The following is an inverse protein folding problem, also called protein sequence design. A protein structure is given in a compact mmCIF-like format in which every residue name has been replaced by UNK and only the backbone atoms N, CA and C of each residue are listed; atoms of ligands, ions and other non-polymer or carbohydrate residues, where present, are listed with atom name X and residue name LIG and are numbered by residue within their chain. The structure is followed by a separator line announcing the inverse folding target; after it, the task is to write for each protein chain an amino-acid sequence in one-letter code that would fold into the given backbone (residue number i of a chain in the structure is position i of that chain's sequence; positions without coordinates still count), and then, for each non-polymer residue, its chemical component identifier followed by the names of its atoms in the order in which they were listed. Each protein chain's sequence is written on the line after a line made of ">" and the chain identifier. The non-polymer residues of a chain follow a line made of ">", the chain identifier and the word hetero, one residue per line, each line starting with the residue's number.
data_IF_020175188983
#
_entry.id   IF_020175188983
#
_cell.length_a   1.000
_cell.length_b   1.000
_cell.length_c   1.000
_cell.angle_alpha   90.00
_cell.angle_beta   90.00
_cell.angle_gamma   90.00
#
_symmetry.space_group_name_H-M   'P 1'
#
loop_
_entity.id
_entity.type
_entity.pdbx_description
1 polymer ?
#
# COMPACT_ATOMS: atom_id res chain seq x y z
N UNK A 1 -42.80 41.38 -27.21
CA UNK A 1 -42.32 40.37 -26.91
C UNK A 1 -41.01 40.20 -27.16
N UNK A 2 -40.06 40.62 -28.37
CA UNK A 2 -38.74 40.58 -28.31
C UNK A 2 -37.72 40.62 -27.34
N UNK A 3 -37.98 41.89 -26.37
CA UNK A 3 -36.82 42.06 -25.56
C UNK A 3 -37.12 41.15 -24.09
N UNK A 4 -38.07 40.30 -23.57
CA UNK A 4 -38.26 39.52 -22.81
C UNK A 4 -37.81 38.33 -23.26
N UNK A 5 -37.71 37.75 -24.15
CA UNK A 5 -37.28 36.78 -24.94
C UNK A 5 -35.80 36.61 -24.45
N UNK A 6 -35.16 37.77 -24.83
CA UNK A 6 -33.71 37.68 -25.01
C UNK A 6 -33.30 38.33 -23.33
N UNK A 7 -33.76 38.71 -22.21
CA UNK A 7 -33.50 38.35 -20.62
C UNK A 7 -33.87 37.64 -20.74
N UNK A 8 -34.76 36.86 -20.70
CA UNK A 8 -34.68 35.06 -20.11
C UNK A 8 -33.61 34.32 -20.34
N UNK A 9 -33.01 34.34 -22.12
CA UNK A 9 -32.07 33.62 -22.49
C UNK A 9 -30.51 34.11 -21.92
N UNK A 10 -30.00 35.09 -21.60
CA UNK A 10 -29.09 35.73 -20.77
C UNK A 10 -29.30 35.18 -19.36
N UNK A 11 -30.27 35.27 -18.39
CA UNK A 11 -31.07 34.83 -17.21
C UNK A 11 -30.25 33.69 -16.66
N UNK A 12 -30.91 32.07 -17.97
CA UNK A 12 -30.67 31.32 -18.15
C UNK A 12 -29.11 30.77 -18.60
N UNK A 13 -28.22 31.63 -19.31
CA UNK A 13 -27.03 31.60 -19.49
C UNK A 13 -26.16 31.91 -18.46
N UNK A 14 -26.63 32.62 -17.43
CA UNK A 14 -26.05 33.12 -16.79
C UNK A 14 -26.19 32.12 -15.23
N UNK A 15 -27.36 31.12 -14.71
CA UNK A 15 -27.20 30.45 -14.19
C UNK A 15 -26.47 28.41 -14.88
N UNK A 16 -26.03 28.51 -15.71
CA UNK A 16 -25.26 27.56 -16.68
C UNK A 16 -23.83 27.51 -15.89
N UNK A 17 -23.44 28.59 -15.77
CA UNK A 17 -22.22 29.41 -15.34
C UNK A 17 -21.59 28.90 -13.55
N UNK A 18 -22.96 28.26 -12.85
CA UNK A 18 -22.80 28.28 -11.76
C UNK A 18 -22.52 26.72 -11.13
N UNK A 19 -22.56 26.17 -12.40
CA UNK A 19 -22.05 24.44 -12.15
C UNK A 19 -20.74 24.86 -10.91
N UNK A 20 -20.73 24.60 -9.77
CA UNK A 20 -19.78 24.80 -8.57
C UNK A 20 -18.74 24.73 -8.80
N UNK A 21 -17.15 25.06 -8.89
CA UNK A 21 -15.95 24.62 -8.63
C UNK A 21 -16.05 23.75 -7.34
N UNK A 22 -15.61 22.40 -7.68
CA UNK A 22 -15.51 21.24 -7.02
C UNK A 22 -14.45 21.86 -6.11
N UNK A 23 -14.42 22.55 -5.03
CA UNK A 23 -13.59 22.55 -4.31
C UNK A 23 -12.83 21.75 -3.13
N UNK A 24 -11.85 21.42 -3.73
CA UNK A 24 -11.04 19.93 -2.94
C UNK A 24 -10.95 20.21 -1.70
N UNK A 25 -11.02 20.24 -0.52
CA UNK A 25 -10.15 20.14 0.67
C UNK A 25 -9.51 19.42 0.99
N UNK A 26 -8.32 19.73 0.80
CA UNK A 26 -6.69 18.91 1.37
C UNK A 26 -7.04 18.90 2.38
N UNK A 27 -6.57 17.70 3.21
CA UNK A 27 -6.46 17.27 4.76
C UNK A 27 -4.32 17.41 4.71
N UNK A 28 -3.58 17.66 5.11
CA UNK A 28 -2.49 17.39 5.05
C UNK A 28 -1.76 16.09 6.40
N UNK A 29 -1.54 15.41 6.79
CA UNK A 29 -0.99 14.61 7.77
C UNK A 29 0.04 13.92 7.86
N UNK A 30 0.41 14.08 8.62
CA UNK A 30 1.87 13.76 9.48
C UNK A 30 2.26 13.47 10.89
N UNK A 31 2.76 13.78 11.49
CA UNK A 31 3.89 12.89 12.46
C UNK A 31 2.73 14.02 13.57
N UNK A 32 3.06 15.05 13.20
CA UNK A 32 2.20 16.11 14.29
C UNK A 32 0.79 15.71 14.97
N UNK A 33 0.28 15.03 13.31
CA UNK A 33 -1.45 14.85 13.54
C UNK A 33 -1.37 13.22 13.28
N UNK A 34 -0.50 12.38 13.49
CA UNK A 34 -1.25 11.05 13.73
C UNK A 34 -0.14 10.09 12.86
N UNK A 35 0.84 10.41 12.34
CA UNK A 35 1.31 9.43 11.47
C UNK A 35 2.82 9.18 12.41
N UNK A 36 3.14 7.63 12.19
CA UNK A 36 4.23 7.40 12.71
C UNK A 36 5.56 7.63 12.53
N UNK A 37 5.81 8.45 10.84
CA UNK A 37 7.12 9.04 10.94
C UNK A 37 6.62 9.92 9.25
N UNK A 38 7.21 11.14 9.10
CA UNK A 38 6.81 11.55 8.11
C UNK A 38 7.07 11.30 6.62
N UNK A 39 8.46 10.43 7.12
CA UNK A 39 8.85 9.78 5.09
C UNK A 39 7.73 8.49 5.13
N UNK A 40 7.28 9.25 4.65
CA UNK A 40 6.09 7.71 3.74
C UNK A 40 6.89 7.01 2.81
N UNK A 41 6.86 5.54 2.58
CA UNK A 41 7.43 5.25 1.59
C UNK A 41 6.38 4.45 0.71
N UNK A 42 5.83 4.16 1.37
CA UNK A 42 4.32 2.82 0.53
C UNK A 42 3.10 2.69 1.00
N UNK A 43 1.72 3.14 0.64
CA UNK A 43 0.47 2.65 0.69
C UNK A 43 -0.60 2.11 0.02
N UNK A 44 -0.96 1.29 1.04
CA UNK A 44 -2.46 0.28 0.28
C UNK A 44 -3.36 0.91 0.70
N UNK A 45 -4.60 0.28 0.06
CA UNK A 45 -6.35 0.20 0.76
C UNK A 45 -7.12 -1.00 1.00
N UNK A 46 -7.13 -1.30 1.68
CA UNK A 46 -8.05 -2.90 1.78
C UNK A 46 -9.52 -2.24 1.55
N UNK A 47 -9.85 -4.09 1.92
CA UNK A 47 -11.23 -3.71 1.44
C UNK A 47 -12.48 -3.42 2.53
N UNK A 48 -12.30 -3.18 3.24
CA UNK A 48 -12.76 -2.03 4.02
C UNK A 48 -12.98 -0.66 3.88
N UNK A 49 -11.85 -0.04 3.15
CA UNK A 49 -11.58 1.21 2.35
C UNK A 49 -10.65 1.50 3.65
N UNK A 50 -9.43 1.04 4.28
CA UNK A 50 -9.00 1.81 5.33
C UNK A 50 -7.57 2.00 4.77
N UNK A 51 -6.97 2.82 4.88
CA UNK A 51 -5.56 3.20 4.00
C UNK A 51 -4.31 3.25 5.20
N UNK A 52 -3.80 1.98 5.02
CA UNK A 52 -2.33 1.67 5.27
C UNK A 52 -1.37 2.54 4.92
N UNK A 53 -0.15 2.90 5.35
CA UNK A 53 1.09 3.96 5.74
C UNK A 53 2.35 3.14 6.02
N UNK A 54 2.92 2.78 4.95
CA UNK A 54 4.44 2.29 5.12
C UNK A 54 5.11 3.58 5.60
N UNK A 55 5.72 3.79 6.96
CA UNK A 55 6.80 5.02 7.34
C UNK A 55 8.28 4.41 7.48
N UNK A 56 9.02 4.67 7.81
CA UNK A 56 10.27 4.56 8.32
C UNK A 56 10.50 4.44 9.95
N UNK A 57 9.25 4.69 10.60
CA UNK A 57 8.80 4.38 12.22
C UNK A 57 7.61 3.44 12.15
N UNK A 58 7.46 2.49 11.39
CA UNK A 58 6.21 1.63 11.42
C UNK A 58 4.75 1.99 10.40
N UNK A 59 4.09 1.08 11.09
CA UNK A 59 2.53 0.93 9.89
C UNK A 59 1.47 1.65 10.43
N UNK A 60 1.22 2.41 9.65
CA UNK A 60 -0.04 3.11 10.11
C UNK A 60 -1.43 2.42 9.03
N UNK A 61 -2.84 2.30 10.24
CA UNK A 61 -3.73 2.11 9.44
C UNK A 61 -4.83 3.07 9.78
N UNK A 62 -4.83 4.06 8.62
CA UNK A 62 -6.01 4.76 8.73
C UNK A 62 -7.22 4.51 8.62
N UNK A 63 -8.43 4.77 9.41
CA UNK A 63 -10.02 4.51 9.80
C UNK A 63 -10.72 5.52 8.93
N UNK A 64 -11.82 5.50 7.93
CA UNK A 64 -12.74 6.60 7.37
C UNK A 64 -13.21 7.55 8.31
N UNK A 65 -12.92 7.24 9.47
CA UNK A 65 -13.99 8.34 10.93
C UNK A 65 -12.71 9.18 11.42
N UNK A 66 -11.30 9.28 10.75
CA UNK A 66 -10.28 9.79 11.01
C UNK A 66 -9.47 9.34 12.22
N UNK A 67 -9.67 7.69 12.39
CA UNK A 67 -8.77 7.37 13.41
C UNK A 67 -8.11 6.80 12.46
N UNK A 68 -6.68 7.32 13.68
CA UNK A 68 -5.21 5.66 13.52
C UNK A 68 -4.85 4.94 13.99
N UNK A 69 -4.40 4.25 13.51
CA UNK A 69 -3.81 2.94 14.64
C UNK A 69 -2.31 2.78 13.96
N UNK A 70 -1.66 3.04 14.96
CA UNK A 70 -0.19 2.29 15.07
C UNK A 70 0.53 0.96 15.45
N UNK A 71 0.93 0.74 14.41
CA UNK A 71 1.59 -0.77 14.72
C UNK A 71 3.51 -0.67 14.79
N UNK A 72 3.68 -1.08 15.89
CA UNK A 72 5.46 -1.59 15.67
C UNK A 72 5.76 -2.05 16.00
N UNK A 73 6.82 -3.05 16.10
CA UNK A 73 7.90 -3.56 16.69
C UNK A 73 7.41 -3.74 18.27
N UNK A 74 7.22 -2.90 18.94
CA UNK A 74 7.14 -2.68 20.53
C UNK A 74 5.83 -3.00 20.77
N UNK A 75 4.89 -2.87 20.20
CA UNK A 75 3.37 -2.83 20.64
C UNK A 75 2.56 -4.09 20.02
N UNK A 76 3.17 -4.77 18.91
CA UNK A 76 2.29 -5.44 17.49
C UNK A 76 3.06 -6.45 17.31
N UNK A 77 3.22 -7.53 16.67
CA UNK A 77 3.91 -8.24 15.61
C UNK A 77 4.41 -8.01 14.35
N UNK A 78 4.91 -6.80 14.06
CA UNK A 78 5.18 -6.13 13.16
C UNK A 78 6.89 -6.66 13.15
N UNK A 79 7.94 -7.08 12.09
CA UNK A 79 9.08 -7.40 12.43
C UNK A 79 9.72 -6.45 12.40
N UNK A 80 9.72 -5.10 12.15
CA UNK A 80 10.27 -4.17 11.47
C UNK A 80 9.45 -2.60 11.92
N UNK A 81 10.11 -1.85 12.04
CA UNK A 81 9.81 -0.50 11.98
C UNK A 81 9.86 0.51 10.90
N UNK A 82 11.16 -0.27 10.18
CA UNK A 82 11.50 0.52 8.95
C UNK A 82 10.67 -0.37 8.18
N UNK A 83 10.03 0.33 7.47
CA UNK A 83 8.77 -0.21 5.89
C UNK A 83 9.12 0.06 4.81
N UNK A 84 9.33 -0.37 3.66
CA UNK A 84 9.89 -0.42 2.24
C UNK A 84 8.60 -0.50 1.11
N UNK A 85 7.44 -1.41 1.31
CA UNK A 85 6.74 -1.21 0.15
C UNK A 85 4.98 -2.35 1.39
N UNK A 86 3.92 -1.71 0.73
CA UNK A 86 3.02 -2.32 1.00
C UNK A 86 1.95 -2.98 -0.28
N UNK A 87 1.60 -4.41 0.29
CA UNK A 87 0.86 -5.01 -1.12
C UNK A 87 -0.23 -5.41 -0.30
N UNK A 88 -1.71 -5.21 -0.48
CA UNK A 88 -3.19 -5.58 0.03
C UNK A 88 -3.42 -6.80 -0.79
N UNK A 89 -3.55 -7.98 0.00
CA UNK A 89 -4.14 -9.31 -1.61
C UNK A 89 -5.14 -8.92 -0.67
N UNK A 90 -6.36 -8.58 -1.98
CA UNK A 90 -7.44 -8.86 -1.88
C UNK A 90 -8.64 -10.19 -1.40
N UNK A 91 -7.88 -11.18 -2.82
CA UNK A 91 -8.06 -12.53 -2.43
C UNK A 91 -7.95 -13.60 -0.98
N UNK A 92 -6.77 -13.03 -0.67
CA UNK A 92 -6.53 -13.65 0.84
C UNK A 92 -6.98 -13.07 1.94
N UNK A 93 -6.99 -11.63 2.03
CA UNK A 93 -7.70 -10.89 2.68
C UNK A 93 -6.55 -10.54 3.62
N UNK A 94 -5.10 -10.09 2.98
CA UNK A 94 -3.63 -10.33 3.77
C UNK A 94 -2.69 -8.92 3.35
N UNK A 95 -2.42 -8.18 4.15
CA UNK A 95 -1.83 -7.06 3.94
C UNK A 95 -0.18 -7.52 3.91
N UNK A 96 0.50 -7.64 2.77
CA UNK A 96 2.52 -7.85 2.87
C UNK A 96 2.99 -6.61 2.97
N UNK A 97 3.77 -6.58 4.16
CA UNK A 97 4.29 -5.71 4.50
C UNK A 97 5.63 -5.92 4.82
N UNK A 98 6.73 -5.17 3.73
CA UNK A 98 7.93 -5.37 3.32
C UNK A 98 8.80 -4.08 4.65
N UNK A 99 9.78 -4.93 4.68
CA UNK A 99 10.91 -4.18 5.36
C UNK A 99 12.29 -3.86 4.69
N UNK A 100 13.21 -2.94 5.83
CA UNK A 100 14.57 -2.59 4.88
C UNK A 100 15.55 -3.96 5.03
N UNK A 101 15.17 -4.43 6.17
CA UNK A 101 16.23 -5.97 6.46
C UNK A 101 15.76 -7.39 7.51
N UNK A 102 14.76 -6.54 7.79
CA UNK A 102 13.71 -8.04 8.56
C UNK A 102 12.63 -8.55 7.55
N UNK A 103 12.76 -8.74 6.53
CA UNK A 103 11.65 -9.45 5.74
C UNK A 103 10.46 -8.88 5.15
N UNK A 104 8.93 -9.45 5.49
CA UNK A 104 8.18 -9.37 5.39
C UNK A 104 7.11 -9.37 6.45
N UNK A 105 6.54 -9.08 7.14
CA UNK A 105 5.18 -9.02 7.92
C UNK A 105 4.13 -9.38 7.06
N UNK A 106 3.02 -10.65 7.03
CA UNK A 106 2.34 -10.96 7.10
C UNK A 106 1.05 -10.48 7.76
N UNK A 107 0.41 -9.49 7.43
CA UNK A 107 -0.69 -9.20 8.34
C UNK A 107 -2.06 -9.52 7.96
N UNK A 108 -2.94 -10.18 9.00
CA UNK A 108 -4.16 -11.31 8.49
C UNK A 108 -5.29 -10.29 9.17
N UNK A 109 -5.72 -9.61 8.30
CA UNK A 109 -6.94 -8.66 8.19
C UNK A 109 -8.07 -9.02 9.11
N UNK A 110 -8.32 -10.14 8.98
CA UNK A 110 -9.33 -11.04 9.26
C UNK A 110 -9.38 -11.25 10.73
N UNK A 111 -7.79 -11.84 11.66
CA UNK A 111 -7.01 -11.87 12.71
C UNK A 111 -6.76 -10.89 13.33
N UNK A 112 -6.62 -10.44 12.56
CA UNK A 112 -5.92 -9.01 13.14
C UNK A 112 -4.28 -9.22 13.48
N UNK A 113 -3.56 -10.58 13.06
CA UNK A 113 -2.22 -11.21 13.71
C UNK A 113 -1.31 -10.60 12.90
N UNK A 114 -0.30 -10.38 12.86
CA UNK A 114 1.14 -10.76 11.88
C UNK A 114 1.87 -11.89 12.42
N UNK A 115 2.11 -12.27 11.10
CA UNK A 115 3.46 -13.31 10.94
C UNK A 115 4.41 -13.16 9.88
N UNK A 116 5.69 -13.41 10.37
CA UNK A 116 6.78 -13.25 9.68
C UNK A 116 7.09 -14.32 8.62
N UNK A 117 7.61 -13.29 7.16
CA UNK A 117 7.93 -14.18 6.37
C UNK A 117 9.56 -13.70 5.98
N UNK A 118 10.35 -14.37 6.15
CA UNK A 118 11.51 -14.00 6.35
C UNK A 118 12.62 -15.10 5.08
N UNK A 119 14.00 -14.76 5.60
CA UNK A 119 14.50 -16.10 4.30
C UNK A 119 14.79 -17.66 5.53
N UNK A 120 14.30 -17.86 6.99
CA UNK A 120 13.73 -19.02 7.61
C UNK A 120 12.88 -19.48 6.88
N UNK A 121 11.71 -18.92 6.41
CA UNK A 121 10.59 -19.40 5.35
C UNK A 121 10.57 -19.38 3.97
N UNK A 122 12.11 -19.10 3.84
CA UNK A 122 12.42 -19.33 2.52
C UNK A 122 12.59 -18.19 1.27
N UNK A 123 12.17 -16.85 1.71
CA UNK A 123 12.82 -15.98 0.62
C UNK A 123 14.39 -15.67 0.43
N UNK A 124 15.04 -15.22 -0.36
CA UNK A 124 16.41 -15.22 -1.08
C UNK A 124 16.85 -13.72 -0.45
N UNK A 125 16.01 -13.04 0.43
CA UNK A 125 16.67 -11.76 0.91
C UNK A 125 15.30 -11.44 2.10
N UNK A 126 16.70 -10.84 3.26
CA UNK A 126 15.46 -9.79 4.20
C UNK A 126 15.32 -8.71 3.76
N UNK A 127 16.41 -7.88 2.73
CA UNK A 127 15.87 -6.96 2.40
C UNK A 127 15.07 -6.54 1.33
N UNK A 128 14.14 -6.40 2.27
CA UNK A 128 12.55 -6.28 0.65
C UNK A 128 12.52 -4.27 -0.27
N UNK A 129 12.76 -4.64 -0.84
CA UNK A 129 12.61 -3.48 -1.65
C UNK A 129 10.89 -2.86 -2.35
N UNK A 130 10.50 -3.74 -3.29
CA UNK A 130 8.83 -4.14 -3.41
C UNK A 130 8.50 -5.22 -3.91
N UNK A 131 6.84 -5.43 -3.84
CA UNK A 131 6.19 -6.07 -3.28
C UNK A 131 4.59 -6.07 -4.39
N UNK A 132 4.54 -7.04 -5.09
CA UNK A 132 3.37 -6.74 -6.25
C UNK A 132 2.97 -7.86 -6.55
N UNK A 133 1.35 -7.45 -6.90
CA UNK A 133 0.68 -9.01 -7.64
C UNK A 133 0.97 -8.91 -9.12
N UNK A 134 1.51 -10.42 -8.64
CA UNK A 134 1.38 -11.38 -10.25
C UNK A 134 0.28 -11.07 -11.15
N UNK A 135 -0.06 -11.22 -12.15
CA UNK A 135 -0.90 -11.50 -13.93
C UNK A 135 -1.75 -12.36 -13.01
N UNK A 136 -3.20 -11.92 -13.01
CA UNK A 136 -4.67 -13.57 -12.69
C UNK A 136 -4.14 -13.51 -11.12
N UNK A 137 -3.56 -13.18 -10.29
CA UNK A 137 -3.83 -13.35 -9.07
C UNK A 137 -3.24 -14.82 -7.98
N UNK A 138 -2.36 -14.74 -9.24
CA UNK A 138 -1.55 -16.38 -9.41
C UNK A 138 -0.55 -16.13 -8.04
N UNK A 139 0.20 -15.34 -7.69
CA UNK A 139 0.92 -15.27 -6.72
C UNK A 139 1.60 -13.78 -6.46
N UNK A 140 2.40 -13.87 -5.88
CA UNK A 140 2.91 -12.67 -5.57
C UNK A 140 4.67 -12.24 -5.91
N UNK A 141 5.20 -11.08 -6.62
CA UNK A 141 6.19 -10.84 -6.89
C UNK A 141 6.99 -10.25 -5.61
N UNK A 142 8.11 -10.48 -5.10
CA UNK A 142 8.83 -9.68 -4.17
C UNK A 142 10.32 -9.37 -4.43
N UNK A 143 10.85 -7.95 -4.85
CA UNK A 143 12.13 -7.53 -5.44
C UNK A 143 12.92 -7.35 -4.21
N UNK A 144 14.27 -7.85 -4.01
CA UNK A 144 15.34 -7.26 -3.09
C UNK A 144 16.20 -6.58 -3.53
N UNK A 145 16.85 -5.52 -2.37
CA UNK A 145 17.79 -4.73 -2.23
C UNK A 145 19.22 -5.53 -3.52
N UNK A 146 19.45 -6.90 -3.28
CA UNK A 146 20.69 -7.57 -3.55
C UNK A 146 20.00 -7.55 -5.20
N UNK A 147 18.96 -7.14 -5.81
CA UNK A 147 18.69 -7.40 -7.21
C UNK A 147 18.02 -9.20 -7.38
N UNK A 148 18.33 -9.89 -6.57
CA UNK A 148 17.58 -10.79 -6.73
C UNK A 148 16.09 -10.59 -6.70
N UNK A 149 15.08 -11.39 -6.95
CA UNK A 149 13.50 -11.58 -7.40
C UNK A 149 12.84 -12.91 -6.91
N UNK A 150 11.61 -12.91 -6.22
CA UNK A 150 10.90 -13.56 -5.95
C UNK A 150 9.66 -14.10 -6.28
N UNK A 151 9.43 -14.97 -7.10
CA UNK A 151 7.30 -15.62 -6.75
C UNK A 151 7.31 -16.30 -6.13
N UNK A 152 6.33 -15.93 -4.83
CA UNK A 152 5.20 -16.19 -3.95
C UNK A 152 4.01 -17.16 -4.88
N UNK A 153 4.32 -18.13 -4.99
CA UNK A 153 2.95 -19.29 -6.05
C UNK A 153 1.90 -19.43 -4.42
N UNK A 154 0.59 -18.94 -4.86
CA UNK A 154 -0.51 -18.99 -3.68
C UNK A 154 -0.99 -19.94 -4.03
N UNK A 155 -0.87 -21.02 -4.86
CA UNK A 155 -1.54 -22.29 -5.03
C UNK A 155 -0.39 -23.53 -4.07
N UNK A 156 0.82 -23.14 -4.30
CA UNK A 156 1.66 -24.27 -3.93
C UNK A 156 2.14 -23.63 -2.36
N UNK A 157 2.01 -22.80 -2.09
CA UNK A 157 2.61 -21.79 -0.97
C UNK A 157 4.31 -22.02 -1.22
N UNK A 158 4.28 -21.72 -2.35
CA UNK A 158 6.04 -21.82 -2.53
C UNK A 158 6.79 -20.76 -2.90
N UNK A 159 8.14 -20.69 -2.48
CA UNK A 159 8.99 -19.57 -3.38
C UNK A 159 9.59 -19.85 -4.72
N UNK A 160 9.46 -19.27 -5.63
CA UNK A 160 10.48 -19.55 -6.77
C UNK A 160 11.39 -18.09 -6.97
N UNK A 161 12.72 -18.97 -6.56
CA UNK A 161 13.74 -17.42 -6.86
C UNK A 161 14.31 -17.27 -8.34
N UNK A 162 14.43 -15.92 -8.63
CA UNK A 162 14.63 -15.49 -9.49
C UNK A 162 16.07 -14.72 -9.51
N UNK A 163 17.21 -15.16 -9.77
CA UNK A 163 18.44 -14.28 -10.04
C UNK A 163 19.27 -14.76 -11.20
N UNK A 164 20.31 -14.15 -11.05
CA UNK A 164 21.56 -14.15 -12.17
C UNK A 164 22.16 -15.15 -12.57
N UNK A 165 21.92 -16.25 -12.11
CA UNK A 165 22.56 -17.64 -11.78
C UNK A 165 21.42 -18.64 -12.77
N UNK A 166 20.01 -18.38 -12.40
CA UNK A 166 18.97 -19.37 -13.08
C UNK A 166 18.27 -18.54 -14.31
N UNK A 167 18.39 -17.25 -14.26
CA UNK A 167 17.80 -16.35 -15.46
C UNK A 167 19.26 -16.16 -16.52
N UNK A 168 19.51 -16.08 -17.13
CA UNK A 168 20.61 -15.67 -18.41
C UNK A 168 20.37 -14.64 -18.81
N UNK A 169 21.11 -13.44 -18.87
CA UNK A 169 20.84 -12.08 -18.97
C UNK A 169 20.35 -10.98 -17.69
N UNK A 170 19.74 -11.72 -16.80
CA UNK A 170 19.96 -10.75 -15.65
C UNK A 170 21.25 -10.50 -14.72
N UNK A 171 22.39 -9.09 -15.52
CA UNK A 171 22.88 -8.99 -15.12
C UNK A 171 22.99 -7.79 -13.65
N UNK A 172 23.34 -8.16 -12.79
CA UNK A 172 22.80 -6.88 -11.81
C UNK A 172 23.92 -6.15 -12.24
#
# INVERSE_FOLDING_TARGET
>A
MKNLLTYLIISLSILQNLAGQATYNFKHISSQNGLSNDFVLDMAIDQQGCVWVATEAGLNKWVGNGSNIVYKESNSGLVSNELTSLYYDPSENILWVGSRQEGISLFDCRTQQFKDFTTDEGLSSNSVTDIMPAAGDKGVWIAYLSGEIDFYDKQTKKIISYNSRNIPGLTG
#
